data_IF_390643715338
#
_entry.id   IF_390643715338
#
_cell.length_a   1.000
_cell.length_b   1.000
_cell.length_c   1.000
_cell.angle_alpha   90.00
_cell.angle_beta   90.00
_cell.angle_gamma   90.00
#
_symmetry.space_group_name_H-M   'P 1'
#
loop_
_entity.id
_entity.type
_entity.pdbx_description
1 polymer ?
#
# COMPACT_ATOMS: atom_id res chain seq x y z
N UNK A 1 31.24 0.64 -0.79
CA UNK A 1 30.61 -0.45 -0.18
C UNK A 1 31.20 -0.76 1.40
N UNK A 2 32.45 -0.42 1.34
CA UNK A 2 33.35 -0.43 2.99
C UNK A 2 32.35 0.21 4.07
N UNK A 3 31.53 1.35 3.76
CA UNK A 3 30.99 1.96 4.61
C UNK A 3 29.80 1.42 4.68
N UNK A 4 29.51 0.83 3.69
CA UNK A 4 28.10 0.38 4.46
C UNK A 4 28.47 -1.28 5.29
N UNK A 5 29.43 -1.70 4.60
CA UNK A 5 29.29 -3.16 5.54
C UNK A 5 29.65 -2.55 6.88
N UNK A 6 30.91 -1.35 6.85
CA UNK A 6 31.43 -1.38 8.66
C UNK A 6 29.93 -0.73 9.16
N UNK A 7 29.41 0.02 8.75
CA UNK A 7 27.97 0.45 9.87
C UNK A 7 27.27 -0.81 9.90
N UNK A 8 26.51 -1.41 8.77
CA UNK A 8 25.61 -2.70 9.15
C UNK A 8 26.30 -4.14 9.98
N UNK A 9 27.28 -4.01 10.20
CA UNK A 9 28.31 -5.07 10.97
C UNK A 9 28.50 -4.30 12.46
N UNK A 10 27.83 -3.29 12.78
CA UNK A 10 27.75 -2.64 14.01
C UNK A 10 26.75 -2.62 14.16
N UNK A 11 25.04 -2.98 13.61
CA UNK A 11 24.25 -3.27 14.05
C UNK A 11 24.01 -4.54 14.84
N UNK A 12 22.95 -4.90 15.92
CA UNK A 12 22.81 -6.38 16.17
C UNK A 12 22.16 -6.56 15.91
N UNK A 13 21.04 -6.59 15.12
CA UNK A 13 19.76 -7.28 14.94
C UNK A 13 19.74 -6.17 13.72
N UNK A 14 19.63 -6.92 12.30
CA UNK A 14 19.49 -6.34 10.76
C UNK A 14 18.06 -6.81 10.37
N UNK A 15 17.51 -6.25 10.44
CA UNK A 15 15.95 -6.25 9.61
C UNK A 15 15.97 -5.25 8.16
N UNK A 16 14.95 -5.52 7.30
CA UNK A 16 14.39 -4.99 5.86
C UNK A 16 12.87 -5.29 6.04
N UNK A 17 12.32 -5.02 5.03
CA UNK A 17 11.17 -4.89 4.90
C UNK A 17 11.05 -5.64 3.07
N UNK A 18 11.98 -5.46 2.74
CA UNK A 18 11.94 -6.03 1.09
C UNK A 18 13.38 -7.23 0.88
N UNK A 19 12.63 -8.07 0.46
CA UNK A 19 13.14 -9.45 0.00
C UNK A 19 14.75 -8.82 -0.46
N UNK A 20 14.94 -8.25 -1.76
CA UNK A 20 15.77 -7.67 -2.31
C UNK A 20 17.03 -6.49 -1.27
N UNK A 21 16.60 -6.47 -0.06
CA UNK A 21 17.32 -6.30 1.29
C UNK A 21 17.65 -6.99 1.90
N UNK A 22 17.18 -8.05 2.08
CA UNK A 22 17.51 -9.01 2.38
C UNK A 22 18.92 -9.59 2.22
N UNK A 23 18.87 -9.72 0.77
CA UNK A 23 19.83 -10.51 -0.14
C UNK A 23 21.04 -9.26 -0.34
N UNK A 24 20.81 -8.11 -0.21
CA UNK A 24 22.27 -6.85 -0.37
C UNK A 24 22.92 -6.92 1.19
N UNK A 25 21.99 -7.24 2.24
CA UNK A 25 23.01 -6.84 3.25
C UNK A 25 23.95 -8.54 3.46
N UNK A 26 23.23 -9.42 3.28
CA UNK A 26 23.99 -10.94 2.98
C UNK A 26 25.06 -10.87 1.88
N UNK A 27 25.01 -10.29 1.09
CA UNK A 27 26.02 -10.09 0.25
C UNK A 27 27.42 -9.22 0.55
N UNK A 28 26.51 -8.34 1.43
CA UNK A 28 27.72 -6.68 1.56
C UNK A 28 28.41 -7.08 3.06
N UNK A 29 27.48 -7.83 4.06
CA UNK A 29 27.88 -8.49 5.28
C UNK A 29 28.39 -9.61 5.64
N UNK A 30 27.68 -10.64 4.64
CA UNK A 30 28.06 -11.81 5.01
C UNK A 30 26.34 -12.57 5.91
N UNK A 31 26.09 -11.63 6.81
CA UNK A 31 25.01 -11.86 7.77
C UNK A 31 23.87 -12.03 7.25
N UNK A 32 22.77 -12.48 8.03
CA UNK A 32 21.24 -12.77 7.46
C UNK A 32 20.28 -11.49 8.04
N UNK A 33 19.73 -11.25 7.46
CA UNK A 33 18.59 -9.94 8.02
C UNK A 33 17.25 -10.42 7.98
N UNK A 34 16.77 -10.06 8.91
CA UNK A 34 15.25 -10.39 9.13
C UNK A 34 14.17 -9.88 8.37
N UNK A 35 13.51 -10.76 6.97
CA UNK A 35 12.28 -10.13 6.75
C UNK A 35 11.28 -9.46 7.73
N UNK A 36 11.22 -8.30 7.80
CA UNK A 36 10.11 -7.58 8.49
C UNK A 36 9.08 -7.28 7.72
N UNK A 37 7.87 -7.16 8.11
CA UNK A 37 6.46 -6.08 7.67
C UNK A 37 7.34 -4.70 7.73
N UNK A 38 5.94 -3.89 6.80
CA UNK A 38 5.80 -2.67 7.04
C UNK A 38 5.62 -2.41 8.32
N UNK A 39 5.79 -1.08 8.65
CA UNK A 39 5.54 -0.69 10.34
C UNK A 39 4.00 -0.82 10.40
N UNK A 40 3.24 -0.15 9.26
CA UNK A 40 1.80 0.00 9.37
C UNK A 40 1.31 -1.42 9.56
N UNK A 41 1.66 -2.84 9.31
CA UNK A 41 1.04 -4.25 9.50
C UNK A 41 1.48 -4.31 10.71
N UNK A 42 1.98 -3.99 11.77
CA UNK A 42 2.52 -4.41 13.00
C UNK A 42 1.80 -3.85 13.84
N UNK A 43 0.61 -2.93 13.57
CA UNK A 43 -1.17 -2.62 14.33
C UNK A 43 -1.61 -3.30 14.08
N UNK A 44 -2.51 -3.97 15.01
CA UNK A 44 -4.00 -4.93 14.06
C UNK A 44 -5.06 -3.83 13.38
N UNK A 45 -5.85 -4.95 12.54
CA UNK A 45 -6.65 -4.07 11.88
C UNK A 45 -7.81 -3.25 13.14
N UNK A 46 -8.22 -3.31 13.52
CA UNK A 46 -8.91 -2.66 14.96
C UNK A 46 -8.18 -1.34 15.38
N UNK A 47 -6.63 -1.71 15.84
CA UNK A 47 -6.10 -0.26 15.76
C UNK A 47 -6.23 1.06 14.69
N UNK A 48 -6.42 0.56 13.18
CA UNK A 48 -6.39 1.97 12.00
C UNK A 48 -7.92 1.88 12.16
N UNK A 49 -8.94 1.15 12.54
CA UNK A 49 -10.39 1.53 12.16
C UNK A 49 -10.80 2.33 13.07
N UNK A 50 -10.23 2.05 14.36
CA UNK A 50 -10.30 3.33 15.69
C UNK A 50 -9.71 5.10 15.26
N UNK A 51 -8.34 4.78 14.74
CA UNK A 51 -8.27 5.85 13.90
C UNK A 51 -8.82 6.22 12.87
N UNK A 52 -9.15 5.77 11.88
CA UNK A 52 -10.07 6.19 10.88
C UNK A 52 -11.47 6.88 11.21
N UNK A 53 -11.87 5.91 12.63
CA UNK A 53 -13.64 6.76 12.70
C UNK A 53 -13.49 8.14 13.58
N UNK A 54 -11.69 8.40 13.93
CA UNK A 54 -12.27 9.77 14.73
C UNK A 54 -11.62 10.69 13.29
N UNK A 55 -11.90 10.56 12.54
CA UNK A 55 -12.06 11.64 11.28
C UNK A 55 -13.46 11.53 10.59
N UNK A 56 -14.20 12.64 10.46
CA UNK A 56 -15.37 12.72 9.64
C UNK A 56 -15.31 12.59 7.64
N UNK A 57 -14.04 12.79 7.57
CA UNK A 57 -13.84 12.55 6.21
C UNK A 57 -13.90 10.70 5.82
N UNK A 58 -14.39 10.53 4.56
CA UNK A 58 -15.23 9.67 3.60
C UNK A 58 -16.42 9.19 4.55
N UNK A 59 -17.00 9.27 5.63
CA UNK A 59 -18.11 9.64 5.91
C UNK A 59 -19.59 10.07 5.79
N UNK A 60 -19.18 11.17 5.55
CA UNK A 60 -20.30 12.45 4.70
C UNK A 60 -20.35 11.95 3.23
N UNK A 61 -19.23 11.05 2.69
CA UNK A 61 -19.66 10.84 1.35
C UNK A 61 -20.82 9.58 0.97
N UNK A 62 -21.68 10.09 -0.02
CA UNK A 62 -22.20 8.44 -0.80
C UNK A 62 -21.53 7.85 -1.72
N UNK A 63 -21.11 6.60 -1.24
CA UNK A 63 -20.58 5.36 -1.80
C UNK A 63 -19.78 5.99 -2.90
N UNK A 64 -18.35 5.80 -3.20
CA UNK A 64 -17.32 6.52 -3.93
C UNK A 64 -16.36 5.98 -4.16
N UNK A 65 -15.77 6.07 -5.30
CA UNK A 65 -14.12 5.30 -5.99
C UNK A 65 -13.12 6.39 -5.40
N UNK A 66 -11.92 6.17 -4.72
CA UNK A 66 -10.59 6.83 -4.59
C UNK A 66 -9.90 6.48 -5.35
N UNK A 67 -9.51 8.07 -5.94
CA UNK A 67 -8.19 7.90 -6.62
C UNK A 67 -7.10 8.62 -5.99
N UNK A 68 -6.29 7.72 -5.25
CA UNK A 68 -4.39 8.06 -4.74
C UNK A 68 -3.49 8.28 -5.63
N UNK A 69 -2.90 8.79 -6.50
CA UNK A 69 -1.86 8.78 -7.16
C UNK A 69 -1.01 9.63 -7.31
N UNK A 70 0.60 8.89 -6.47
CA UNK A 70 1.52 9.95 -6.35
C UNK A 70 2.13 10.22 -7.80
N UNK A 71 2.56 9.98 -8.88
CA UNK A 71 3.28 9.88 -9.60
C UNK A 71 2.48 10.80 -10.76
N UNK A 72 3.26 12.11 -11.20
CA UNK A 72 3.33 12.60 -12.25
C UNK A 72 3.03 12.39 -13.75
N UNK A 73 3.48 10.87 -14.01
CA UNK A 73 3.91 10.41 -14.90
C UNK A 73 2.21 9.72 -15.30
N UNK A 74 1.67 9.62 -14.23
CA UNK A 74 0.37 9.18 -14.51
C UNK A 74 -0.93 10.08 -15.12
N UNK A 75 -0.91 10.17 -16.30
CA UNK A 75 -1.87 11.41 -16.79
C UNK A 75 -3.09 10.80 -18.06
N UNK A 76 -3.16 9.36 -17.98
CA UNK A 76 -4.87 8.87 -18.26
C UNK A 76 -4.42 7.28 -18.04
N UNK A 77 -6.09 6.89 -17.59
CA UNK A 77 -6.15 5.37 -17.55
C UNK A 77 -7.73 5.16 -18.14
N UNK A 78 -7.77 4.30 -19.24
CA UNK A 78 -9.40 3.77 -19.18
C UNK A 78 -10.29 3.53 -18.43
N UNK A 79 -9.94 3.21 -17.08
CA UNK A 79 -10.44 3.21 -15.54
C UNK A 79 -11.24 4.57 -15.63
N UNK A 80 -10.77 5.57 -15.53
CA UNK A 80 -11.24 7.29 -15.72
C UNK A 80 -11.80 7.24 -16.76
N UNK A 81 -12.41 6.27 -17.71
CA UNK A 81 -13.28 6.18 -18.97
C UNK A 81 -14.92 5.39 -19.02
N UNK A 82 -14.12 4.68 -17.62
CA UNK A 82 -15.92 3.95 -17.46
C UNK A 82 -16.18 4.77 -16.49
N UNK A 83 -17.38 4.91 -16.54
CA UNK A 83 -18.89 5.17 -15.65
C UNK A 83 -18.61 5.41 -13.79
N UNK A 84 -17.60 6.15 -13.61
CA UNK A 84 -17.18 6.12 -12.42
C UNK A 84 -18.30 7.05 -11.68
N UNK A 85 -19.54 7.12 -11.38
CA UNK A 85 -20.21 7.70 -10.86
C UNK A 85 -20.05 8.88 -9.62
N UNK A 86 -18.95 8.79 -8.68
CA UNK A 86 -18.80 9.92 -7.83
C UNK A 86 -17.41 9.45 -7.27
N UNK A 87 -16.34 10.37 -7.69
CA UNK A 87 -15.31 9.68 -7.53
C UNK A 87 -14.07 10.76 -6.63
N UNK A 88 -13.48 10.65 -5.40
CA UNK A 88 -12.82 11.05 -4.39
C UNK A 88 -11.77 11.14 -4.96
N UNK A 89 -10.49 12.22 -5.20
CA UNK A 89 -9.13 12.67 -5.62
C UNK A 89 -8.35 13.05 -4.71
N UNK A 90 -7.31 12.63 -3.34
CA UNK A 90 -6.49 12.71 -2.49
C UNK A 90 -5.14 13.05 -3.16
N UNK A 91 -4.80 14.49 -2.96
CA UNK A 91 -3.58 14.70 -3.56
C UNK A 91 -3.33 15.44 -4.48
N UNK A 92 -2.26 15.70 -5.10
CA UNK A 92 -1.35 16.58 -6.31
C UNK A 92 -2.10 16.47 -7.31
N UNK A 93 -2.51 15.35 -7.62
CA UNK A 93 -2.90 14.95 -9.05
C UNK A 93 -4.42 15.48 -9.92
N UNK A 94 -3.80 16.23 -11.35
CA UNK A 94 -4.58 16.82 -12.00
C UNK A 94 -5.01 15.75 -13.11
N UNK A 95 -6.24 15.88 -13.31
CA UNK A 95 -6.84 15.07 -14.12
C UNK A 95 -7.30 16.44 -15.04
N UNK A 96 -6.66 16.49 -16.00
CA UNK A 96 -7.10 17.47 -17.08
C UNK A 96 -7.69 16.92 -18.34
N UNK A 97 -8.35 15.65 -18.51
CA UNK A 97 -8.84 15.10 -19.62
C UNK A 97 -9.68 14.07 -19.05
N UNK A 98 -10.91 14.33 -17.96
CA UNK A 98 -11.72 13.46 -17.80
C UNK A 98 -13.38 14.55 -17.49
N UNK A 99 -13.98 14.21 -18.52
CA UNK A 99 -15.00 15.12 -19.43
C UNK A 99 -16.51 14.16 -18.68
N UNK A 100 -16.89 13.63 -17.58
CA UNK A 100 -18.40 13.11 -17.65
C UNK A 100 -18.43 13.04 -15.98
N UNK A 101 -17.30 13.43 -14.78
CA UNK A 101 -18.00 12.44 -13.87
C UNK A 101 -17.64 13.88 -12.29
N UNK A 102 -18.46 13.70 -11.44
CA UNK A 102 -18.30 13.96 -10.27
C UNK A 102 -16.79 13.94 -9.64
N UNK A 103 -15.71 14.61 -9.51
CA UNK A 103 -14.59 14.42 -9.09
C UNK A 103 -14.78 15.62 -7.70
N UNK A 104 -14.56 15.10 -6.44
CA UNK A 104 -14.10 15.98 -5.73
C UNK A 104 -12.75 15.53 -5.19
N UNK A 105 -11.78 17.05 -5.05
CA UNK A 105 -10.59 17.00 -4.98
C UNK A 105 -10.51 17.24 -3.65
N UNK A 106 -9.54 16.79 -2.96
CA UNK A 106 -9.24 16.64 -1.63
C UNK A 106 -7.54 16.88 -0.98
N UNK A 107 -7.25 17.94 -0.81
CA UNK A 107 -6.24 19.04 -1.03
C UNK A 107 -5.08 18.76 -0.31
N UNK A 108 -5.88 18.83 0.90
CA UNK A 108 -5.20 19.07 2.72
C UNK A 108 -5.39 17.99 2.96
N UNK A 109 -5.83 17.09 2.90
CA UNK A 109 -6.28 15.45 3.84
C UNK A 109 -4.83 15.01 4.66
N UNK A 110 -5.16 15.18 6.12
CA UNK A 110 -3.85 14.77 6.72
C UNK A 110 -3.87 12.96 6.71
N UNK A 111 -3.10 12.30 7.57
CA UNK A 111 -2.71 10.91 7.56
C UNK A 111 -3.76 10.09 7.87
N UNK A 112 -4.91 10.43 8.83
CA UNK A 112 -6.23 10.26 9.51
C UNK A 112 -7.50 10.14 8.03
N UNK A 113 -7.47 11.39 7.61
CA UNK A 113 -8.56 11.70 6.71
C UNK A 113 -7.92 10.23 5.58
N UNK A 114 -6.70 10.20 5.19
CA UNK A 114 -6.65 9.44 4.09
C UNK A 114 -6.78 7.91 4.49
N UNK A 115 -6.59 7.39 5.68
CA UNK A 115 -6.90 6.24 5.99
C UNK A 115 -8.20 6.40 6.45
N UNK A 116 -8.99 6.67 6.76
CA UNK A 116 -10.64 7.08 6.87
C UNK A 116 -11.17 7.08 5.50
N UNK A 117 -10.43 7.55 3.89
CA UNK A 117 -11.25 8.12 2.58
C UNK A 117 -10.94 6.03 2.45
N UNK A 118 -10.24 5.25 2.28
CA UNK A 118 -9.54 4.23 2.09
C UNK A 118 -10.57 3.45 2.61
N UNK A 119 -10.79 3.20 3.81
CA UNK A 119 -11.54 2.35 4.59
C UNK A 119 -13.34 2.54 4.15
N UNK A 120 -13.99 4.01 3.43
CA UNK A 120 -15.03 3.96 3.40
C UNK A 120 -15.37 3.48 1.73
N UNK A 121 -14.08 3.66 1.26
CA UNK A 121 -14.27 3.78 -0.91
C UNK A 121 -15.05 2.35 -1.11
N UNK A 122 -15.71 2.27 -2.23
CA UNK A 122 -16.03 0.97 -2.70
C UNK A 122 -14.80 0.72 -3.60
N UNK A 123 -13.92 1.18 -4.64
CA UNK A 123 -12.60 0.89 -4.85
C UNK A 123 -11.65 2.18 -4.70
N UNK A 124 -10.46 1.70 -4.50
CA UNK A 124 -9.32 2.39 -4.39
C UNK A 124 -8.38 1.90 -5.45
N UNK A 125 -7.72 2.99 -6.53
CA UNK A 125 -7.33 3.26 -7.85
C UNK A 125 -6.17 4.09 -7.30
N UNK A 126 -4.45 3.39 -7.16
CA UNK A 126 -3.43 4.15 -6.16
C UNK A 126 -2.09 3.62 -7.43
N UNK A 127 -0.89 4.23 -6.66
CA UNK A 127 0.22 3.73 -7.37
C UNK A 127 1.10 3.56 -5.94
N UNK A 128 0.55 3.85 -4.99
CA UNK A 128 0.78 3.97 -3.66
C UNK A 128 1.05 2.94 -2.53
N UNK A 129 2.14 2.15 -2.40
CA UNK A 129 2.26 1.48 -1.39
C UNK A 129 1.40 1.17 -0.41
N UNK A 130 1.66 2.31 0.73
CA UNK A 130 0.40 2.55 1.77
C UNK A 130 -1.33 2.38 1.34
N UNK A 131 -1.65 2.98 0.28
CA UNK A 131 -2.43 3.14 -0.15
C UNK A 131 -3.29 1.18 -0.23
N UNK A 132 -2.51 0.59 -1.14
CA UNK A 132 -2.35 -0.70 -1.31
C UNK A 132 -2.40 -1.77 0.23
N UNK A 133 -1.25 -1.29 1.32
CA UNK A 133 -1.39 -2.06 2.72
C UNK A 133 -2.69 -1.59 3.38
N UNK A 134 -3.24 -0.30 3.38
CA UNK A 134 -4.52 -0.33 3.97
C UNK A 134 -5.75 -0.80 3.08
N UNK A 135 -5.46 -0.68 2.22
CA UNK A 135 -6.78 -1.60 1.14
C UNK A 135 -6.39 -2.92 1.74
N UNK A 136 -5.85 -3.53 1.74
CA UNK A 136 -5.79 -5.03 2.20
C UNK A 136 -6.20 -4.78 4.33
N UNK A 137 -5.63 -4.07 5.13
CA UNK A 137 -6.24 -4.01 5.99
C UNK A 137 -7.76 -4.15 6.23
N UNK A 138 -8.23 -3.22 5.25
CA UNK A 138 -9.69 -3.02 5.80
C UNK A 138 -10.74 -3.75 4.79
N UNK A 139 -9.73 -5.12 3.49
CA UNK A 139 -10.39 -5.51 2.99
C UNK A 139 -11.12 -4.62 1.55
N UNK A 140 -10.72 -3.68 1.35
CA UNK A 140 -11.48 -2.39 0.70
C UNK A 140 -10.50 -2.81 -0.94
N UNK A 141 -12.02 -3.14 -2.30
CA UNK A 141 -11.29 -3.44 -3.30
C UNK A 141 -10.27 -2.06 -3.64
N UNK A 142 -9.21 -2.95 -4.25
CA UNK A 142 -7.80 -1.98 -5.35
C UNK A 142 -7.46 -2.40 -6.34
N UNK A 143 -6.83 -1.30 -6.90
CA UNK A 143 -5.98 -1.88 -8.11
C UNK A 143 -4.92 -1.16 -7.90
N UNK A 144 -3.44 -1.01 -8.34
CA UNK A 144 -2.84 -0.44 -8.61
C UNK A 144 -2.30 -0.56 -9.52
N UNK A 145 -1.77 0.68 -10.22
CA UNK A 145 -0.99 1.05 -11.37
C UNK A 145 0.72 0.51 -11.04
N UNK A 146 1.36 0.24 -11.79
CA UNK A 146 2.80 -0.23 -11.96
C UNK A 146 3.07 0.64 -12.63
N UNK A 147 4.75 1.59 -12.32
CA UNK A 147 4.99 2.76 -12.86
C UNK A 147 6.27 2.61 -13.64
N UNK A 148 6.58 1.49 -14.15
CA UNK A 148 7.42 0.54 -14.47
C UNK A 148 8.78 0.90 -14.11
N UNK A 149 9.26 1.52 -12.62
CA UNK A 149 10.26 1.62 -12.06
C UNK A 149 10.38 0.61 -11.23
N UNK A 150 11.21 -0.48 -11.46
CA UNK A 150 11.82 -1.90 -10.81
C UNK A 150 11.94 -1.34 -9.20
N UNK A 151 12.67 -0.33 -8.69
CA UNK A 151 12.54 0.01 -7.17
C UNK A 151 11.57 0.32 -6.83
N UNK A 152 9.78 1.30 -7.22
CA UNK A 152 8.97 0.93 -6.63
C UNK A 152 8.22 -0.14 -6.61
N UNK A 153 8.11 -0.72 -8.18
CA UNK A 153 6.90 -1.70 -8.16
C UNK A 153 7.51 -3.09 -7.40
N UNK A 154 8.81 -2.86 -7.37
CA UNK A 154 9.12 -4.57 -6.36
C UNK A 154 8.98 -5.15 -5.24
N UNK A 155 8.21 -4.03 -4.44
CA UNK A 155 7.55 -3.58 -2.94
C UNK A 155 6.25 -4.24 -3.15
N UNK A 156 5.43 -3.45 -4.37
CA UNK A 156 3.95 -3.46 -4.49
C UNK A 156 4.29 -4.70 -4.83
N UNK A 157 4.86 -5.44 -5.90
CA UNK A 157 4.97 -6.75 -6.47
C UNK A 157 5.26 -7.73 -5.10
N UNK A 158 6.08 -8.16 -4.43
CA UNK A 158 6.36 -8.29 -3.52
C UNK A 158 5.12 -8.69 -2.29
N UNK A 159 4.67 -7.85 -2.09
CA UNK A 159 3.31 -8.06 -0.91
C UNK A 159 2.48 -8.57 -1.61
N UNK A 160 2.28 -7.84 -2.89
CA UNK A 160 1.00 -8.83 -3.62
C UNK A 160 1.35 -10.22 -4.01
N UNK A 161 2.18 -10.98 -4.15
CA UNK A 161 2.79 -11.60 -4.42
C UNK A 161 3.04 -12.56 -3.05
N UNK A 162 2.70 -12.02 -2.08
CA UNK A 162 2.87 -12.85 -0.60
C UNK A 162 1.23 -13.17 -0.58
N UNK A 163 0.76 -12.09 -1.27
CA UNK A 163 -0.46 -13.02 0.12
C UNK A 163 -1.97 -12.80 -1.38
N UNK A 164 -1.04 -13.39 -2.68
CA UNK A 164 -2.11 -14.42 -3.82
C UNK A 164 -2.54 -13.12 -4.60
N UNK A 165 -2.48 -11.67 -4.46
CA UNK A 165 -3.51 -10.03 -5.02
C UNK A 165 -2.72 -9.58 -6.30
N UNK A 166 -1.52 -10.66 -6.87
CA UNK A 166 -1.03 -9.68 -8.26
C UNK A 166 -1.98 -9.49 -8.87
N UNK A 167 -3.43 -10.19 -9.30
CA UNK A 167 -4.46 -9.64 -10.35
C UNK A 167 -4.58 -8.47 -9.88
N UNK A 168 -4.00 -7.49 -8.89
CA UNK A 168 -4.99 -6.41 -8.59
C UNK A 168 -3.58 -5.03 -9.19
N UNK A 169 -2.25 -5.95 -9.57
CA UNK A 169 -1.96 -4.85 -10.49
C UNK A 169 -2.21 -4.79 -11.74
N UNK A 170 -2.01 -3.72 -12.24
CA UNK A 170 -2.55 -3.17 -13.53
C UNK A 170 -0.55 -2.61 -14.34
N UNK A 171 -0.54 -3.45 -15.32
CA UNK A 171 0.71 -3.03 -15.81
C UNK A 171 0.64 -2.28 -17.41
N UNK A 172 -0.77 -2.26 -17.74
CA UNK A 172 -1.29 -1.75 -18.73
C UNK A 172 -2.30 -0.70 -19.09
N UNK A 173 -2.10 0.23 -19.42
CA UNK A 173 -3.48 1.11 -18.71
C UNK A 173 -3.96 0.72 -20.18
N UNK A 174 -4.78 -0.19 -20.41
CA UNK A 174 -5.77 -1.17 -21.18
C UNK A 174 -6.33 -1.78 -20.43
N UNK A 175 -5.18 -2.75 -19.73
CA UNK A 175 -6.17 -3.73 -18.68
C UNK A 175 -6.45 -3.31 -17.36
N UNK A 176 -7.45 -2.82 -17.48
CA UNK A 176 -8.39 -1.79 -16.09
C UNK A 176 -9.25 -3.61 -15.90
N UNK A 177 -9.11 -3.77 -15.06
CA UNK A 177 -9.53 -5.23 -14.23
C UNK A 177 -10.89 -5.82 -14.82
N UNK A 178 -11.25 -6.87 -14.82
CA UNK A 178 -12.42 -7.22 -15.04
C UNK A 178 -12.72 -7.62 -13.43
N UNK A 179 -13.71 -6.76 -13.18
CA UNK A 179 -15.00 -6.67 -11.79
C UNK A 179 -14.83 -8.31 -11.04
N UNK A 180 -13.94 -8.62 -10.72
CA UNK A 180 -13.84 -9.63 -9.36
C UNK A 180 -13.75 -8.74 -8.37
N UNK A 181 -13.76 -9.05 -6.86
CA UNK A 181 -13.71 -9.28 -5.92
C UNK A 181 -11.93 -9.11 -5.93
N UNK A 182 -11.33 -9.10 -4.79
CA UNK A 182 -10.33 -9.28 -4.19
C UNK A 182 -10.50 -10.47 -3.18
N UNK A 183 -9.79 -11.68 -3.30
CA UNK A 183 -9.88 -12.54 -2.31
C UNK A 183 -8.81 -12.22 -1.45
N UNK A 184 -8.58 -11.80 -0.44
CA UNK A 184 -8.71 -11.03 1.30
C UNK A 184 -8.06 -12.45 2.18
N UNK A 185 -8.86 -13.39 1.54
CA UNK A 185 -8.23 -14.54 2.41
C UNK A 185 -7.14 -15.54 3.26
N UNK A 186 -6.48 -15.47 2.29
CA UNK A 186 -4.58 -15.42 2.09
C UNK A 186 -4.48 -13.96 3.48
N UNK A 187 -4.53 -13.12 3.15
CA UNK A 187 -3.59 -12.28 3.64
C UNK A 187 -4.93 -12.24 5.57
N UNK A 188 -6.05 -12.01 5.38
CA UNK A 188 -6.52 -12.23 6.47
C UNK A 188 -6.32 -13.33 7.57
N UNK A 189 -5.84 -14.64 7.11
CA UNK A 189 -5.28 -15.88 7.36
C UNK A 189 -3.98 -15.88 8.46
N UNK A 190 -2.99 -15.09 7.07
CA UNK A 190 -1.82 -14.81 7.39
C UNK A 190 -1.01 -14.02 8.31
N UNK A 191 -1.57 -12.71 7.97
CA UNK A 191 -1.20 -11.48 8.72
C UNK A 191 -0.87 -11.41 9.89
N UNK A 192 -1.82 -12.08 11.04
CA UNK A 192 -1.39 -12.19 12.47
C UNK A 192 -0.44 -13.01 12.65
N UNK A 193 0.19 -13.76 12.30
CA UNK A 193 0.68 -14.74 12.39
C UNK A 193 2.19 -14.14 12.02
N UNK A 194 2.20 -13.92 11.02
CA UNK A 194 3.40 -12.93 10.15
C UNK A 194 3.59 -11.43 11.27
N UNK A 195 2.80 -11.01 12.07
CA UNK A 195 2.75 -9.76 12.60
C UNK A 195 3.56 -10.24 14.13
N UNK A 196 3.46 -10.97 14.87
CA UNK A 196 3.70 -12.07 15.52
C UNK A 196 5.21 -11.99 15.94
N UNK A 197 5.17 -12.88 14.51
CA UNK A 197 7.18 -12.92 13.76
C UNK A 197 7.62 -11.95 14.40
N UNK A 198 7.13 -10.39 13.85
CA UNK A 198 8.33 -9.71 13.45
C UNK A 198 8.08 -8.32 14.77
N UNK A 199 7.22 -8.56 15.54
CA UNK A 199 7.02 -8.10 17.10
C UNK A 199 7.77 -8.76 17.99
N UNK A 200 8.11 -10.25 18.46
CA UNK A 200 8.82 -10.80 18.79
C UNK A 200 10.21 -10.70 18.30
N UNK A 201 10.74 -10.53 16.70
CA UNK A 201 12.03 -10.11 16.72
C UNK A 201 12.40 -8.57 17.16
N UNK A 202 11.22 -7.49 17.29
CA UNK A 202 11.58 -6.76 17.74
C UNK A 202 11.74 -6.44 19.49
N UNK A 203 10.94 -7.17 20.38
CA UNK A 203 11.03 -7.20 21.45
C UNK A 203 12.54 -7.79 22.13
N UNK A 204 13.56 -8.77 20.94
CA UNK A 204 14.42 -9.10 21.00
C UNK A 204 15.69 -8.38 20.57
N UNK A 205 15.31 -7.47 20.26
CA UNK A 205 16.36 -6.47 19.84
C UNK A 205 16.56 -5.55 20.34
N UNK A 206 15.12 -5.08 21.13
CA UNK A 206 15.19 -3.98 22.03
C UNK A 206 15.47 -4.44 23.28
N UNK A 207 15.48 -5.97 23.75
CA UNK A 207 16.61 -6.49 24.68
C UNK A 207 15.46 -6.89 25.87
N UNK A 208 13.83 -6.67 25.11
CA UNK A 208 12.64 -7.18 26.43
C UNK A 208 12.14 -8.57 25.77
#
# INVERSE_FOLDING_TARGET
LECYRHNLNNIKHLSTRERTGVGLIKEITGREAFLALDPVLLHPKVFWESLAENSIAGHKEDKFDLIYINDNSFRSCSIFEKSLDNVVCIGSFKITDVFSHTFSFKNHEGPIEFISYIKNANCVYTTSFHAVVFSMIFNTPFYVFLTGDAGRDSRLLQILGEFDLLDRAISNKEDCGGGFEPDFTKFNTDWGSRRLECLNFLRQAVGD
#
